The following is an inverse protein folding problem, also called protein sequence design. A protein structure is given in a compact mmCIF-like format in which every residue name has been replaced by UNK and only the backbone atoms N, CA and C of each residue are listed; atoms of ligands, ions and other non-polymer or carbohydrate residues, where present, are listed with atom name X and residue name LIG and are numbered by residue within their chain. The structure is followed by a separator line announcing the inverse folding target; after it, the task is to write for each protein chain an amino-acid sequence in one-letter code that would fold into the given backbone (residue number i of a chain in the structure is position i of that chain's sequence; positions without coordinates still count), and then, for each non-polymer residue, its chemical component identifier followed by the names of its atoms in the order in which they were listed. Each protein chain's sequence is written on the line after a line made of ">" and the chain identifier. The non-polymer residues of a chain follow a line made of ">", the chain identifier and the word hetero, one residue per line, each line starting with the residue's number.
data_IF_689796614501
#
_entry.id   IF_689796614501
#
_cell.length_a   1.000
_cell.length_b   1.000
_cell.length_c   1.000
_cell.angle_alpha   90.00
_cell.angle_beta   90.00
_cell.angle_gamma   90.00
#
_symmetry.space_group_name_H-M   'P 1'
#
loop_
_entity.id
_entity.type
_entity.pdbx_description
1 polymer ?
#
# COMPACT_ATOMS: atom_id res chain seq x y z
N UNK A 1 22.69 3.35 5.48
CA UNK A 1 21.74 2.89 5.78
C UNK A 1 20.92 2.94 4.35
N UNK A 2 20.83 4.31 3.59
CA UNK A 2 20.19 4.33 2.30
C UNK A 2 20.48 3.32 0.69
N UNK A 3 21.72 3.18 1.02
CA UNK A 3 22.28 2.15 -0.42
C UNK A 3 22.17 0.65 -0.01
N UNK A 4 22.16 0.27 1.32
CA UNK A 4 21.93 -1.07 1.20
C UNK A 4 20.35 -1.04 0.98
N UNK A 5 19.56 -0.22 1.95
CA UNK A 5 18.18 -0.42 1.81
C UNK A 5 17.74 -0.44 0.02
N UNK A 6 18.58 0.31 -0.77
CA UNK A 6 18.30 0.43 -1.83
C UNK A 6 18.58 -0.72 -2.88
N UNK A 7 19.59 -0.97 -2.47
CA UNK A 7 20.01 -2.62 -2.77
C UNK A 7 19.00 -3.61 -2.69
N UNK A 8 18.49 -3.47 -1.60
CA UNK A 8 17.82 -4.58 -0.94
C UNK A 8 16.43 -4.66 -1.87
N UNK A 9 15.92 -3.22 -2.40
CA UNK A 9 14.51 -3.00 -2.37
C UNK A 9 14.58 -3.56 -4.16
N UNK A 10 15.59 -3.26 -4.88
CA UNK A 10 16.39 -3.53 -5.93
C UNK A 10 16.60 -5.07 -6.01
N UNK A 11 17.11 -6.02 -5.19
CA UNK A 11 17.16 -7.22 -5.42
C UNK A 11 15.52 -7.61 -5.06
N UNK A 12 14.85 -7.25 -4.04
CA UNK A 12 13.61 -8.12 -4.06
C UNK A 12 12.70 -7.82 -5.36
N UNK A 13 12.73 -6.46 -6.08
CA UNK A 13 11.96 -6.50 -6.88
C UNK A 13 12.31 -7.20 -8.61
N UNK A 14 13.62 -7.61 -8.25
CA UNK A 14 14.13 -8.23 -9.30
C UNK A 14 14.27 -10.11 -8.98
N UNK A 15 14.29 -10.11 -7.83
CA UNK A 15 13.80 -11.82 -7.73
C UNK A 15 12.51 -12.20 -7.78
N UNK A 16 11.60 -11.60 -7.84
CA UNK A 16 10.60 -11.56 -8.27
C UNK A 16 9.78 -11.61 -10.01
N UNK A 17 10.83 -10.74 -10.48
CA UNK A 17 11.26 -10.73 -11.82
C UNK A 17 11.60 -12.02 -12.08
N UNK A 18 12.34 -12.63 -11.88
CA UNK A 18 12.87 -14.10 -12.15
C UNK A 18 12.14 -15.16 -11.39
N UNK A 19 11.67 -15.17 -10.40
CA UNK A 19 10.55 -16.10 -10.26
C UNK A 19 9.25 -16.62 -11.50
N UNK A 20 8.99 -15.03 -11.73
CA UNK A 20 7.98 -15.03 -12.96
C UNK A 20 8.39 -15.02 -14.64
N UNK A 21 9.87 -15.35 -14.78
CA UNK A 21 10.95 -15.31 -16.18
C UNK A 21 10.10 -13.96 -16.69
N UNK A 22 10.18 -12.73 -15.95
CA UNK A 22 9.70 -11.70 -16.92
C UNK A 22 11.28 -10.67 -17.19
N UNK A 23 11.06 -10.12 -18.35
CA UNK A 23 12.73 -9.21 -18.95
C UNK A 23 12.57 -8.09 -18.16
N UNK A 24 11.08 -7.51 -17.46
CA UNK A 24 11.81 -6.08 -16.97
C UNK A 24 10.11 -6.28 -15.55
N UNK A 25 10.81 -5.16 -15.21
CA UNK A 25 9.74 -5.20 -13.64
C UNK A 25 9.75 -3.60 -13.10
N UNK A 26 9.14 -3.53 -12.52
CA UNK A 26 8.52 -1.93 -11.31
C UNK A 26 8.84 -2.53 -10.32
N UNK A 27 9.44 -0.93 -9.28
CA UNK A 27 8.89 -1.58 -8.25
C UNK A 27 7.64 -1.31 -7.62
N UNK A 28 7.58 -2.39 -6.44
CA UNK A 28 5.87 -1.88 -6.09
C UNK A 28 6.02 -1.95 -4.49
N UNK A 29 4.65 -1.82 -3.78
CA UNK A 29 5.11 -1.41 -2.37
C UNK A 29 5.39 -2.92 -1.59
N UNK A 30 4.89 -3.44 -2.02
CA UNK A 30 5.36 -5.19 -1.13
C UNK A 30 6.83 -5.48 -1.14
N UNK A 31 7.73 -4.95 -2.27
CA UNK A 31 9.23 -5.13 -2.39
C UNK A 31 10.18 -4.42 -1.55
N UNK A 32 9.46 -3.63 -0.44
CA UNK A 32 9.88 -2.86 0.71
C UNK A 32 9.53 -3.42 1.94
N UNK A 33 9.15 -4.38 1.49
CA UNK A 33 9.45 -5.42 3.17
C UNK A 33 10.95 -5.95 3.14
N UNK A 34 11.56 -5.82 1.69
CA UNK A 34 12.91 -6.32 1.06
C UNK A 34 13.97 -5.50 1.89
N UNK A 35 13.59 -4.09 2.73
CA UNK A 35 14.84 -3.05 3.20
C UNK A 35 14.34 -3.08 4.72
N UNK A 36 13.73 -4.18 5.35
CA UNK A 36 13.52 -4.09 6.92
C UNK A 36 15.07 -4.77 7.55
N UNK A 37 15.38 -5.88 7.28
CA UNK A 37 16.22 -6.05 7.48
C UNK A 37 17.51 -4.96 7.51
N UNK A 38 17.63 -4.09 6.58
CA UNK A 38 18.45 -3.29 6.16
C UNK A 38 18.42 -2.14 7.73
N UNK A 39 17.08 -1.87 8.07
CA UNK A 39 16.62 -1.03 8.67
C UNK A 39 17.02 -1.21 10.73
N UNK A 40 16.71 -2.90 10.59
CA UNK A 40 16.93 -3.44 12.17
C UNK A 40 17.97 -3.54 12.83
N UNK A 41 18.95 -3.56 11.89
CA UNK A 41 20.60 -3.38 12.43
C UNK A 41 20.56 -2.17 12.78
N UNK A 42 19.79 -1.18 12.18
CA UNK A 42 20.45 0.04 12.73
C UNK A 42 19.65 1.32 13.72
N UNK A 43 18.23 0.47 14.25
CA UNK A 43 17.68 0.97 14.90
C UNK A 43 17.86 0.84 16.37
N UNK A 44 18.36 1.76 17.19
CA UNK A 44 18.54 1.39 19.18
C UNK A 44 16.92 2.11 19.21
N UNK A 45 16.78 0.59 19.98
CA UNK A 45 15.04 0.54 20.36
C UNK A 45 15.42 1.28 21.57
N UNK A 46 14.48 1.78 21.95
CA UNK A 46 13.47 2.27 24.22
C UNK A 46 12.95 1.06 24.53
N UNK A 47 12.90 0.77 25.14
CA UNK A 47 11.76 0.50 26.07
C UNK A 47 10.77 -0.14 25.41
N UNK A 48 10.03 1.06 25.31
CA UNK A 48 8.57 0.76 24.50
C UNK A 48 8.60 0.21 22.80
N UNK A 49 9.93 1.01 22.52
CA UNK A 49 10.19 -0.01 21.01
C UNK A 49 10.63 -1.24 21.12
N UNK A 50 10.89 -2.18 22.36
CA UNK A 50 11.08 -3.39 22.49
C UNK A 50 9.92 -4.48 22.84
N UNK A 51 8.83 -3.85 23.17
CA UNK A 51 7.80 -4.32 23.01
C UNK A 51 7.47 -4.64 21.73
N UNK A 52 7.23 -3.82 21.01
CA UNK A 52 6.28 -3.03 19.61
C UNK A 52 7.32 -4.17 18.80
N UNK A 53 9.02 -4.43 18.68
CA UNK A 53 9.88 -4.80 18.16
C UNK A 53 10.17 -4.58 16.81
N UNK A 54 11.22 -4.13 16.30
CA UNK A 54 12.17 -3.89 15.11
C UNK A 54 11.56 -3.89 13.70
N UNK A 55 11.11 -4.60 13.65
CA UNK A 55 9.63 -5.14 12.56
C UNK A 55 9.01 -4.49 12.28
N UNK A 56 7.95 -4.39 13.09
CA UNK A 56 7.03 -3.45 13.63
C UNK A 56 6.95 -2.19 13.04
N UNK A 57 8.48 -1.73 13.99
CA UNK A 57 8.85 -0.44 13.94
C UNK A 57 8.91 -0.01 12.56
N UNK A 58 10.21 -0.67 11.38
CA UNK A 58 10.28 -0.48 10.37
C UNK A 58 8.72 -0.32 9.27
N UNK A 59 8.19 -1.06 9.44
CA UNK A 59 6.61 -0.91 8.96
C UNK A 59 5.82 -0.15 9.30
N UNK A 60 5.42 0.63 10.26
CA UNK A 60 5.47 2.09 10.86
C UNK A 60 6.07 3.08 9.88
N UNK A 61 7.44 2.97 9.95
CA UNK A 61 8.07 4.08 9.07
C UNK A 61 7.95 4.01 7.70
N UNK A 62 7.82 2.48 7.13
CA UNK A 62 7.43 2.44 6.22
C UNK A 62 6.49 2.83 5.19
N UNK A 63 5.28 3.03 6.32
CA UNK A 63 3.95 3.61 6.15
C UNK A 63 3.55 5.19 6.45
N UNK A 64 4.43 5.65 6.95
CA UNK A 64 4.63 6.74 7.29
C UNK A 64 5.06 7.37 5.86
N UNK A 65 6.22 6.89 5.49
CA UNK A 65 6.99 7.20 4.27
C UNK A 65 6.19 7.14 3.26
N UNK A 66 4.76 5.82 3.01
CA UNK A 66 3.81 6.10 1.77
C UNK A 66 3.22 7.46 1.48
N UNK A 67 2.54 7.76 3.56
CA UNK A 67 1.60 8.28 3.78
C UNK A 67 1.98 10.01 3.19
N UNK A 68 2.98 10.05 3.67
CA UNK A 68 4.34 11.55 2.86
C UNK A 68 3.85 11.30 1.32
N UNK A 69 4.67 10.68 0.51
CA UNK A 69 4.30 10.33 -0.36
C UNK A 69 2.75 10.59 -1.42
N UNK A 70 1.86 10.09 -0.53
CA UNK A 70 0.40 10.09 -0.91
C UNK A 70 -0.02 11.51 -0.72
N UNK A 71 0.50 12.54 0.08
CA UNK A 71 0.28 13.58 0.13
C UNK A 71 0.79 14.89 -1.05
N UNK A 72 1.93 13.81 -1.52
CA UNK A 72 2.29 14.95 -2.60
C UNK A 72 1.40 14.46 -3.60
N UNK A 73 0.78 13.45 -4.26
CA UNK A 73 -0.27 13.20 -5.24
C UNK A 73 -1.38 13.77 -4.86
N UNK A 74 -2.25 13.19 -3.63
CA UNK A 74 -3.60 13.56 -3.15
C UNK A 74 -4.14 14.12 -2.41
N UNK A 75 -5.03 15.24 -2.29
CA UNK A 75 -5.13 15.93 -0.96
C UNK A 75 -5.46 15.65 0.22
N UNK A 76 -5.22 15.77 1.01
CA UNK A 76 -5.13 15.29 2.37
C UNK A 76 -7.05 14.89 2.86
N UNK A 77 -7.18 13.91 3.01
CA UNK A 77 -8.67 13.47 3.77
C UNK A 77 -8.76 13.78 4.91
N UNK A 78 -9.89 14.97 4.64
CA UNK A 78 -10.50 15.27 5.63
C UNK A 78 -10.96 14.48 6.80
N UNK A 79 -10.51 14.50 8.14
CA UNK A 79 -11.20 13.85 9.40
C UNK A 79 -12.70 14.51 9.80
N UNK A 80 -13.19 15.35 8.99
CA UNK A 80 -14.57 15.81 9.39
C UNK A 80 -15.39 16.02 7.87
N UNK A 81 -15.90 14.87 7.54
CA UNK A 81 -16.65 15.16 6.24
C UNK A 81 -17.56 16.37 6.86
N UNK A 82 -17.74 17.26 6.51
CA UNK A 82 -19.00 18.19 6.27
C UNK A 82 -20.33 17.47 6.06
N UNK A 83 -21.54 17.19 6.35
CA UNK A 83 -22.66 16.91 5.85
C UNK A 83 -22.83 17.57 4.07
N UNK A 84 -23.01 16.48 3.58
CA UNK A 84 -23.45 16.96 1.82
C UNK A 84 -22.25 17.15 1.46
N UNK A 85 -20.70 16.81 1.49
CA UNK A 85 -19.88 16.80 0.45
C UNK A 85 -19.16 15.35 0.61
N UNK A 86 -19.24 14.66 -0.63
CA UNK A 86 -18.85 13.65 -1.14
C UNK A 86 -17.62 13.82 -1.88
N UNK A 87 -16.56 13.20 -0.60
CA UNK A 87 -15.07 13.12 -1.23
C UNK A 87 -14.86 12.47 -1.81
N UNK A 88 -13.40 12.55 -3.09
CA UNK A 88 -13.28 12.19 -4.01
C UNK A 88 -12.52 10.76 -3.95
N UNK A 89 -12.52 10.42 -2.85
CA UNK A 89 -11.97 8.92 -2.20
C UNK A 89 -13.45 7.93 -2.19
N UNK A 90 -14.91 8.83 -1.91
CA UNK A 90 -15.68 7.91 -1.63
C UNK A 90 -16.14 6.52 -2.34
N UNK A 91 -15.73 6.78 -3.71
CA UNK A 91 -16.47 5.88 -4.38
C UNK A 91 -15.52 4.43 -4.87
N UNK A 92 -14.20 4.76 -4.21
CA UNK A 92 -13.06 3.69 -3.52
C UNK A 92 -13.54 3.18 -2.47
N UNK A 93 -13.78 3.67 -1.70
CA UNK A 93 -14.32 2.93 -0.52
C UNK A 93 -16.27 2.18 -0.13
N UNK A 94 -16.61 2.80 -1.58
CA UNK A 94 -17.82 1.93 -1.86
C UNK A 94 -17.92 0.87 -2.50
N UNK A 95 -16.46 0.72 -3.23
CA UNK A 95 -16.47 -0.26 -4.42
C UNK A 95 -16.26 -1.53 -3.29
N UNK A 96 -15.62 -0.97 -2.44
CA UNK A 96 -15.03 -2.53 -1.27
C UNK A 96 -16.49 -2.89 0.07
N UNK A 97 -17.32 -1.63 0.04
CA UNK A 97 -18.36 -1.74 0.95
C UNK A 97 -19.24 -2.75 0.50
N UNK A 98 -19.81 -2.11 -0.69
CA UNK A 98 -21.43 -2.75 -1.77
C UNK A 98 -20.89 -3.96 -1.75
N UNK A 99 -19.90 -4.28 -2.76
CA UNK A 99 -19.51 -5.64 -3.01
C UNK A 99 -18.80 -6.69 -1.80
N UNK A 100 -18.72 -6.21 -0.77
CA UNK A 100 -17.77 -6.76 0.53
C UNK A 100 -16.38 -7.69 -0.28
N UNK A 101 -15.96 -6.70 -0.67
CA UNK A 101 -14.69 -7.19 -1.65
C UNK A 101 -13.67 -7.09 -0.89
N UNK A 102 -12.21 -7.66 -0.95
CA UNK A 102 -11.39 -7.75 0.02
C UNK A 102 -10.13 -7.71 -1.54
N UNK A 103 -8.96 -7.06 -2.02
CA UNK A 103 -8.68 -6.78 -2.49
C UNK A 103 -7.16 -7.54 -2.26
N UNK A 104 -6.41 -8.66 -2.92
CA UNK A 104 -4.92 -9.07 -2.78
C UNK A 104 -4.40 -9.01 -3.76
N UNK A 105 -2.79 -8.69 -3.40
CA UNK A 105 -1.78 -8.29 -3.88
C UNK A 105 -0.88 -9.04 -3.18
N UNK A 106 -0.46 -10.42 -3.87
CA UNK A 106 0.69 -11.38 -3.92
C UNK A 106 1.75 -10.50 -4.22
N UNK A 107 3.29 -10.86 -3.20
CA UNK A 107 4.45 -10.46 -3.05
C UNK A 107 5.01 -11.09 -4.17
N UNK A 108 4.69 -12.10 -4.83
CA UNK A 108 5.16 -13.02 -5.92
C UNK A 108 4.30 -12.49 -7.20
N UNK A 109 3.28 -12.01 -7.16
CA UNK A 109 2.55 -11.61 -8.55
C UNK A 109 3.43 -11.26 -10.02
N UNK A 110 3.30 -11.38 -10.81
CA UNK A 110 3.99 -11.55 -12.45
C UNK A 110 3.01 -9.70 -12.57
N UNK A 111 3.45 -9.13 -13.50
CA UNK A 111 3.06 -7.93 -13.91
C UNK A 111 2.46 -7.83 -14.23
N UNK A 112 1.51 -8.96 -14.85
CA UNK A 112 -0.10 -9.13 -15.70
C UNK A 112 -1.17 -9.22 -14.34
N UNK A 113 -0.26 -10.25 -13.26
CA UNK A 113 -1.47 -10.08 -12.56
C UNK A 113 -1.85 -8.81 -11.55
N UNK A 114 -0.51 -8.53 -11.04
CA UNK A 114 -0.46 -7.15 -10.26
C UNK A 114 -1.58 -6.18 -10.52
N UNK A 115 -1.40 -5.81 -12.42
CA UNK A 115 -1.97 -4.54 -12.99
C UNK A 115 -3.35 -5.36 -13.09
N UNK A 116 -3.68 -6.35 -13.11
CA UNK A 116 -5.00 -7.34 -12.71
C UNK A 116 -5.64 -6.69 -11.44
N UNK A 117 -4.88 -7.06 -10.65
CA UNK A 117 -5.40 -6.97 -9.30
C UNK A 117 -5.54 -5.53 -8.95
N UNK A 118 -5.02 -4.66 -9.19
CA UNK A 118 -5.14 -2.82 -8.81
C UNK A 118 -6.36 -2.46 -9.98
N UNK A 119 -6.42 -2.84 -11.13
CA UNK A 119 -7.07 -2.33 -11.98
C UNK A 119 -8.55 -2.93 -11.50
N UNK A 120 -9.15 -3.66 -10.82
CA UNK A 120 -9.80 -4.48 -10.61
C UNK A 120 -11.17 -3.14 -9.95
N UNK A 121 -10.25 -2.66 -9.48
CA UNK A 121 -10.79 -0.95 -8.57
C UNK A 121 -11.09 -0.17 -9.53
N UNK A 122 -12.17 0.02 -10.40
CA UNK A 122 -12.09 0.99 -11.28
C UNK A 122 -12.33 2.38 -10.99
N UNK A 123 -12.78 2.40 -10.07
CA UNK A 123 -13.23 3.96 -9.19
C UNK A 123 -11.49 4.75 -9.40
N UNK A 124 -10.72 4.21 -9.28
CA UNK A 124 -9.53 4.34 -9.00
C UNK A 124 -8.75 5.31 -10.06
N UNK A 125 -8.79 4.82 -11.35
CA UNK A 125 -9.13 5.68 -12.49
C UNK A 125 -9.03 6.52 -12.24
N UNK A 126 -10.28 6.92 -12.23
CA UNK A 126 -11.03 8.54 -12.45
C UNK A 126 -10.21 9.32 -11.23
N UNK A 127 -9.72 8.84 -10.11
CA UNK A 127 -8.49 9.83 -9.55
C UNK A 127 -7.47 10.06 -10.10
N UNK A 128 -6.76 9.29 -10.60
CA UNK A 128 -5.52 9.02 -11.11
C UNK A 128 -5.76 9.91 -12.10
N UNK A 129 -6.37 10.01 -13.33
CA UNK A 129 -7.02 10.77 -14.25
C UNK A 129 -7.01 12.43 -13.74
N UNK A 130 -7.96 12.65 -12.63
CA UNK A 130 -7.68 13.97 -11.86
C UNK A 130 -6.47 14.24 -11.36
N UNK A 131 -5.43 13.38 -11.05
CA UNK A 131 -4.32 14.19 -9.93
C UNK A 131 -2.95 13.66 -10.62
N UNK A 132 -3.14 12.89 -11.21
CA UNK A 132 -2.08 12.08 -12.06
C UNK A 132 -1.47 12.46 -13.45
N UNK A 133 -1.97 13.61 -13.77
CA UNK A 133 -2.06 13.86 -15.14
C UNK A 133 -0.41 13.72 -16.37
N UNK A 134 0.01 14.08 -15.63
CA UNK A 134 1.64 14.09 -16.17
C UNK A 134 2.40 13.21 -15.95
N UNK A 135 1.89 12.02 -15.04
CA UNK A 135 2.81 10.82 -14.72
C UNK A 135 3.57 9.80 -15.64
N UNK A 136 4.49 8.80 -15.71
CA UNK A 136 4.15 8.31 -16.60
C UNK A 136 3.57 7.33 -16.74
N UNK A 137 2.66 6.54 -17.71
CA UNK A 137 1.97 4.95 -17.73
C UNK A 137 2.89 3.87 -16.57
N UNK A 138 3.99 4.16 -16.85
CA UNK A 138 4.66 2.50 -15.99
C UNK A 138 4.94 3.11 -14.19
N UNK A 139 4.92 4.31 -13.87
CA UNK A 139 4.57 4.50 -12.59
C UNK A 139 3.23 4.88 -12.14
N UNK A 140 2.01 5.11 -12.80
CA UNK A 140 0.57 4.82 -12.48
C UNK A 140 0.13 3.45 -11.54
N UNK A 141 0.80 2.51 -12.03
CA UNK A 141 0.12 1.39 -11.23
C UNK A 141 1.11 1.60 -9.70
N UNK A 142 1.96 1.92 -9.62
CA UNK A 142 2.76 1.97 -8.05
C UNK A 142 1.79 3.33 -7.55
N UNK A 143 1.47 4.34 -7.82
CA UNK A 143 0.73 5.38 -7.50
C UNK A 143 -0.98 4.87 -7.19
N UNK A 144 -1.35 4.25 -8.02
CA UNK A 144 -2.28 3.05 -7.44
C UNK A 144 -2.33 2.84 -6.15
N UNK A 145 -1.28 1.73 -5.95
CA UNK A 145 -0.95 0.71 -4.91
C UNK A 145 -0.50 2.22 -3.67
N UNK A 146 0.41 3.21 -3.82
CA UNK A 146 0.11 4.45 -2.96
C UNK A 146 -1.30 5.14 -2.61
N UNK A 147 -1.82 5.18 -3.59
CA UNK A 147 -3.36 5.70 -2.98
C UNK A 147 -4.15 4.53 -2.01
N UNK A 148 -4.01 3.50 -2.36
CA UNK A 148 -4.40 2.00 -1.42
C UNK A 148 -3.81 2.28 -0.12
N UNK A 149 -2.34 2.22 -0.10
CA UNK A 149 -2.01 2.36 1.37
C UNK A 149 -2.47 3.81 2.12
N UNK A 150 -2.49 4.70 0.91
CA UNK A 150 -2.76 6.38 1.81
C UNK A 150 -4.12 5.75 2.51
N UNK A 151 -5.32 5.40 1.90
CA UNK A 151 -6.29 5.18 2.55
C UNK A 151 -6.91 4.79 3.78
N UNK A 152 -5.58 3.62 3.68
CA UNK A 152 -5.38 2.54 5.02
C UNK A 152 -4.83 3.64 6.11
N UNK A 153 -3.90 4.76 5.92
CA UNK A 153 -3.15 5.72 6.80
C UNK A 153 -4.08 6.58 7.44
N UNK A 154 -5.12 6.79 6.61
CA UNK A 154 -6.27 7.66 7.26
C UNK A 154 -7.61 6.86 7.86
N UNK A 155 -7.39 5.43 7.96
CA UNK A 155 -9.16 4.33 8.32
C UNK A 155 -9.84 4.90 7.19
N UNK A 156 -9.71 4.83 6.29
CA UNK A 156 -11.07 5.09 5.13
C UNK A 156 -10.92 3.05 4.64
N UNK A 157 -10.01 2.36 4.72
CA UNK A 157 -9.18 1.06 4.38
C UNK A 157 -8.51 0.50 5.79
N UNK A 158 -9.13 -0.94 5.52
CA UNK A 158 -8.41 -2.05 6.44
C UNK A 158 -7.12 -2.02 5.40
N UNK A 159 -5.77 -2.64 5.80
CA UNK A 159 -5.27 -3.65 5.59
C UNK A 159 -3.96 -4.52 6.39
N UNK A 160 -4.33 -5.86 6.08
CA UNK A 160 -3.50 -7.47 6.37
C UNK A 160 -2.44 -7.68 6.02
N UNK A 161 -1.27 -7.67 6.88
CA UNK A 161 -0.34 -8.43 6.34
C UNK A 161 -0.48 -9.83 6.19
N UNK A 162 -0.66 -10.50 4.83
CA UNK A 162 -0.59 -12.27 5.11
C UNK A 162 1.34 -12.92 4.80
N UNK A 163 1.02 -13.75 4.28
CA UNK A 163 2.14 -14.72 4.35
C UNK A 163 3.12 -14.52 2.94
N UNK A 164 2.22 -14.24 2.15
CA UNK A 164 2.23 -14.48 1.00
C UNK A 164 1.83 -12.77 0.39
N UNK A 165 1.51 -11.46 0.58
CA UNK A 165 0.84 -10.61 0.40
C UNK A 165 0.15 -9.60 1.52
N UNK A 166 -0.40 -9.00 0.58
CA UNK A 166 -0.84 -7.53 1.10
C UNK A 166 -2.38 -7.71 0.95
N UNK A 167 -3.67 -7.79 1.72
CA UNK A 167 -5.56 -7.89 1.48
C UNK A 167 -5.36 -6.33 1.99
N UNK A 168 -6.48 -5.78 1.25
CA UNK A 168 -7.15 -4.47 1.42
C UNK A 168 -8.36 -5.20 1.75
N UNK A 169 -9.15 -4.38 2.25
CA UNK A 169 -10.80 -4.41 2.48
C UNK A 169 -11.11 -3.44 3.07
N UNK A 170 -13.04 -2.81 3.31
CA UNK A 170 -13.28 -2.12 4.29
C UNK A 170 -13.05 -2.07 5.61
N UNK A 171 -12.88 -0.54 6.09
CA UNK A 171 -12.37 -0.34 7.14
C UNK A 171 -13.62 -0.71 8.67
N UNK A 172 -14.58 -0.83 7.63
CA UNK A 172 -15.75 -1.13 9.06
C UNK A 172 -16.20 -2.79 8.86
N UNK A 173 -16.32 -3.57 8.00
CA UNK A 173 -16.10 -4.67 8.12
C UNK A 173 -15.13 -5.63 8.60
N UNK A 174 -13.89 -4.79 8.86
CA UNK A 174 -12.86 -5.44 9.54
C UNK A 174 -12.86 -5.56 11.11
N UNK A 175 -13.50 -4.24 11.38
CA UNK A 175 -14.38 -4.40 12.83
C UNK A 175 -14.99 -4.97 13.42
N UNK A 176 -16.10 -5.51 12.64
CA UNK A 176 -17.25 -6.44 12.94
C UNK A 176 -16.91 -7.20 13.05
N UNK A 177 -16.34 -7.80 12.04
CA UNK A 177 -15.04 -9.34 12.51
C UNK A 177 -14.21 -9.73 13.63
N UNK A 178 -13.46 -8.62 13.89
CA UNK A 178 -12.50 -8.50 15.22
C UNK A 178 -13.21 -8.86 16.02
N UNK A 179 -14.66 -8.41 16.34
CA UNK A 179 -15.75 -8.56 17.47
C UNK A 179 -16.28 -10.19 17.54
N UNK A 180 -16.20 -10.35 16.51
CA UNK A 180 -16.65 -11.83 17.09
C UNK A 180 -16.45 -13.36 16.73
N UNK A 181 -14.44 -13.03 16.69
CA UNK A 181 -13.90 -13.84 17.38
C UNK A 181 -13.02 -13.88 18.50
#
# INVERSE_FOLDING_TARGET
>A
MSITAYENLISTAKRRMLINNEKNTSIRLSDFTGIIPSINGKIELVYEGEEQGADNISFDLINEGVKNIFLKYFPEISKLQKPNQTDDYDQIITWFVENNKELFIGDEFSNKEYQIAINEIKPINKLISKYCKNENKEDLLFIKEILLWGLTSFNKLSKNRMLDGIEFKDSLGSYLNDLNT
#
